data_IF_728891551106
#
_entry.id   IF_728891551106
#
_cell.length_a   1.000
_cell.length_b   1.000
_cell.length_c   1.000
_cell.angle_alpha   90.00
_cell.angle_beta   90.00
_cell.angle_gamma   90.00
#
_symmetry.space_group_name_H-M   'P 1'
#
loop_
_entity.id
_entity.type
_entity.pdbx_description
1 polymer ?
#
# COMPACT_ATOMS: atom_id res chain seq x y z
N UNK A 1 -12.74 8.40 -12.40
CA UNK A 1 -11.44 9.31 -11.57
C UNK A 1 -10.22 8.41 -12.31
N UNK A 2 -9.28 9.03 -12.89
CA UNK A 2 -8.32 8.89 -13.79
C UNK A 2 -7.62 7.99 -13.13
N UNK A 3 -6.64 6.71 -13.50
CA UNK A 3 -5.61 6.24 -12.29
C UNK A 3 -4.69 6.99 -12.52
N UNK A 4 -4.37 6.69 -11.05
CA UNK A 4 -3.28 8.08 -10.45
C UNK A 4 -1.76 7.32 -11.24
N UNK A 5 -1.28 8.18 -11.61
CA UNK A 5 -0.09 8.06 -12.10
C UNK A 5 0.57 7.91 -11.04
N UNK A 6 1.79 7.09 -10.73
CA UNK A 6 2.66 6.72 -10.05
C UNK A 6 3.92 7.79 -10.30
N UNK A 7 4.59 8.62 -9.65
CA UNK A 7 5.17 9.51 -9.67
C UNK A 7 6.78 8.39 -9.99
N UNK A 8 8.28 8.59 -10.66
CA UNK A 8 9.06 7.96 -10.50
C UNK A 8 9.90 7.71 -9.69
N UNK A 9 10.11 8.37 -8.60
CA UNK A 9 10.23 7.55 -7.05
C UNK A 9 9.60 7.02 -7.07
N UNK A 10 8.06 6.85 -6.83
CA UNK A 10 6.94 6.33 -6.34
C UNK A 10 6.97 4.66 -6.72
N UNK A 11 7.01 4.57 -7.95
CA UNK A 11 7.09 3.63 -8.80
C UNK A 11 8.55 2.67 -8.21
N UNK A 12 9.97 3.84 -8.19
CA UNK A 12 11.02 3.12 -7.66
C UNK A 12 11.34 2.35 -6.62
N UNK A 13 10.31 2.89 -5.55
CA UNK A 13 10.28 2.53 -4.07
C UNK A 13 8.99 1.45 -3.86
N UNK A 14 8.44 1.08 -4.97
CA UNK A 14 7.65 -0.39 -5.05
C UNK A 14 8.24 -1.65 -5.53
N UNK A 15 9.33 -0.98 -6.18
CA UNK A 15 10.19 -2.20 -7.01
C UNK A 15 11.09 -2.53 -5.70
N UNK A 16 11.66 -1.59 -5.06
CA UNK A 16 12.87 -1.60 -3.89
C UNK A 16 11.54 -3.00 -3.35
N UNK A 17 10.26 -2.44 -2.39
CA UNK A 17 9.90 -3.34 -1.63
C UNK A 17 9.50 -4.40 -2.08
N UNK A 18 9.92 -4.73 -3.47
CA UNK A 18 9.10 -6.15 -4.30
C UNK A 18 9.94 -6.82 -4.34
N UNK A 19 11.43 -6.39 -4.36
CA UNK A 19 13.04 -6.98 -4.26
C UNK A 19 13.20 -7.56 -2.18
N UNK A 20 12.97 -6.72 -2.01
CA UNK A 20 12.59 -6.88 -0.58
C UNK A 20 12.04 -8.57 -0.02
N UNK A 21 10.56 -8.43 -0.59
CA UNK A 21 9.97 -9.08 -0.32
C UNK A 21 10.55 -10.87 -1.32
N UNK A 22 11.06 -10.30 -2.24
CA UNK A 22 11.11 -11.92 -3.14
C UNK A 22 12.43 -11.94 -2.73
N UNK A 23 13.74 -11.46 -1.55
CA UNK A 23 14.73 -11.70 -0.94
C UNK A 23 14.70 -12.55 0.37
N UNK A 24 13.56 -12.52 0.69
CA UNK A 24 13.03 -12.75 1.42
C UNK A 24 12.96 -14.34 2.23
N UNK A 25 14.11 -14.97 2.90
CA UNK A 25 14.00 -16.24 2.37
C UNK A 25 13.46 -17.26 3.75
N UNK A 26 13.30 -16.70 4.95
CA UNK A 26 12.72 -17.32 6.07
C UNK A 26 11.34 -16.80 5.77
N UNK A 27 10.29 -18.05 5.85
CA UNK A 27 9.13 -18.11 5.92
C UNK A 27 8.07 -17.81 6.89
N UNK A 28 8.81 -17.49 8.24
CA UNK A 28 7.84 -16.64 9.36
C UNK A 28 8.29 -15.43 9.39
N UNK A 29 9.61 -14.95 8.83
CA UNK A 29 9.62 -13.15 8.79
C UNK A 29 8.63 -13.28 7.23
N UNK A 30 8.63 -14.11 6.31
CA UNK A 30 7.55 -13.62 4.79
C UNK A 30 5.91 -13.30 5.49
N UNK A 31 5.76 -14.44 6.80
CA UNK A 31 4.63 -14.44 6.79
C UNK A 31 4.05 -13.14 7.51
N UNK A 32 5.66 -12.81 8.45
CA UNK A 32 5.06 -11.45 9.78
C UNK A 32 4.63 -10.10 8.60
N UNK A 33 5.85 -10.32 7.50
CA UNK A 33 5.89 -8.55 6.29
C UNK A 33 4.45 -9.06 5.49
N UNK A 34 4.15 -10.39 5.63
CA UNK A 34 2.36 -10.66 4.18
C UNK A 34 1.71 -9.77 5.40
N UNK A 35 1.27 -10.35 7.08
CA UNK A 35 0.72 -9.81 7.80
C UNK A 35 0.80 -7.83 8.11
N UNK A 36 1.70 -7.52 8.06
CA UNK A 36 2.05 -6.11 8.03
C UNK A 36 1.50 -5.67 6.57
N UNK A 37 2.04 -6.27 5.57
CA UNK A 37 1.42 -5.25 4.37
C UNK A 37 -0.04 -5.63 4.23
N UNK A 38 -0.99 -6.54 5.11
CA UNK A 38 -2.17 -6.39 4.70
C UNK A 38 -2.73 -6.11 5.76
N UNK A 39 -2.39 -5.40 6.65
CA UNK A 39 -3.26 -4.17 7.71
C UNK A 39 -2.66 -3.10 7.21
N UNK A 40 -1.60 -2.67 6.89
CA UNK A 40 -1.14 -1.16 5.96
C UNK A 40 -2.34 -1.00 4.76
N UNK A 41 -2.60 -1.93 4.06
CA UNK A 41 -3.53 -2.03 2.84
C UNK A 41 -4.57 -1.88 3.50
N UNK A 42 -5.53 -2.31 4.90
CA UNK A 42 -6.77 -1.82 4.76
C UNK A 42 -6.79 -0.51 5.50
N UNK A 43 -5.19 0.11 6.26
CA UNK A 43 -5.44 1.35 6.83
C UNK A 43 -5.68 2.12 5.43
N UNK A 44 -4.84 2.29 4.74
CA UNK A 44 -4.72 3.07 3.36
C UNK A 44 -6.14 2.79 3.09
N UNK A 45 -6.75 1.99 2.75
CA UNK A 45 -8.17 2.06 2.28
C UNK A 45 -8.97 2.63 2.86
N UNK A 46 -9.01 2.38 4.43
CA UNK A 46 -9.65 2.87 4.86
C UNK A 46 -9.97 4.41 5.35
N UNK A 47 -8.76 4.80 4.91
CA UNK A 47 -7.86 6.10 4.95
C UNK A 47 -8.63 7.13 3.30
N UNK A 48 -8.73 6.30 2.55
CA UNK A 48 -9.29 6.80 1.49
C UNK A 48 -10.53 7.61 1.44
N UNK A 49 -11.31 6.17 1.88
CA UNK A 49 -12.44 5.88 1.92
C UNK A 49 -13.05 7.04 3.17
N UNK A 50 -12.65 7.61 3.89
CA UNK A 50 -12.98 8.46 4.54
C UNK A 50 -12.83 9.50 4.01
N UNK A 51 -11.70 10.08 3.56
CA UNK A 51 -11.59 11.46 2.50
C UNK A 51 -12.23 11.19 1.30
N UNK A 52 -12.77 10.35 0.91
CA UNK A 52 -14.15 10.34 -0.42
C UNK A 52 -15.30 10.98 0.49
N UNK A 53 -15.75 10.14 1.48
CA UNK A 53 -16.62 10.34 1.99
C UNK A 53 -16.90 11.68 2.53
N UNK A 54 -15.62 12.34 3.16
CA UNK A 54 -15.74 13.84 3.44
C UNK A 54 -15.77 14.92 2.32
N UNK A 55 -15.16 14.48 1.15
CA UNK A 55 -15.13 15.37 0.28
C UNK A 55 -16.32 14.93 -0.55
N UNK A 56 -17.14 14.08 -0.49
CA UNK A 56 -18.38 13.81 -0.94
C UNK A 56 -19.69 14.61 -0.03
N UNK A 57 -19.44 14.68 1.34
CA UNK A 57 -20.43 14.95 2.31
C UNK A 57 -20.21 16.13 3.10
N UNK A 58 -18.81 17.10 2.29
CA UNK A 58 -19.52 18.83 2.28
C UNK A 58 -20.38 19.42 1.00
N UNK A 59 -21.21 19.34 1.42
CA UNK A 59 -22.55 20.12 0.96
C UNK A 59 -23.53 20.24 1.69
#
# INVERSE_FOLDING_TARGET
MAPMELSFSQTFELERMRRDIDATQDPQQLRELSKALLRAWFSEKASTNQAIRAQLGDA
#
